data_IF_431984691780
#
_entry.id   IF_431984691780
#
_cell.length_a   1.000
_cell.length_b   1.000
_cell.length_c   1.000
_cell.angle_alpha   90.00
_cell.angle_beta   90.00
_cell.angle_gamma   90.00
#
_symmetry.space_group_name_H-M   'P 1'
#
loop_
_entity.id
_entity.type
_entity.pdbx_description
1 polymer ?
#
# COMPACT_ATOMS: atom_id res chain seq x y z
N UNK A 1 0.41 10.57 10.66
CA UNK A 1 0.61 9.21 10.05
C UNK A 1 0.57 7.97 10.66
N UNK A 2 0.63 7.01 9.71
CA UNK A 2 0.25 5.45 9.92
C UNK A 2 1.62 4.79 10.61
N UNK A 3 1.40 4.33 11.95
CA UNK A 3 2.78 3.90 11.78
C UNK A 3 3.63 2.20 11.77
N UNK A 4 3.02 2.01 10.11
CA UNK A 4 3.30 0.52 10.23
C UNK A 4 4.26 0.20 9.28
N UNK A 5 5.26 0.05 9.92
CA UNK A 5 6.74 -0.19 9.03
C UNK A 5 7.76 -1.42 9.73
N UNK A 6 7.77 -2.07 9.22
CA UNK A 6 8.90 -2.95 9.28
C UNK A 6 10.85 -2.11 9.15
N UNK A 7 11.41 -3.36 9.83
CA UNK A 7 12.97 -2.74 9.29
C UNK A 7 13.28 -3.57 8.42
N UNK A 8 14.07 -3.27 7.43
CA UNK A 8 14.98 -4.33 5.91
C UNK A 8 15.22 -5.70 6.56
N UNK A 9 15.84 -5.24 8.04
CA UNK A 9 16.57 -6.78 8.46
C UNK A 9 15.34 -7.68 8.94
N UNK A 10 13.98 -7.29 9.14
CA UNK A 10 12.68 -8.14 9.80
C UNK A 10 12.49 -8.83 8.25
N UNK A 11 12.41 -7.97 7.18
CA UNK A 11 11.83 -8.61 5.91
C UNK A 11 12.55 -9.54 5.01
N UNK A 12 14.04 -9.63 5.23
CA UNK A 12 14.97 -10.16 4.89
C UNK A 12 15.47 -11.80 5.67
N UNK A 13 14.30 -11.92 7.21
CA UNK A 13 14.57 -12.82 7.50
C UNK A 13 13.16 -13.99 6.84
N UNK A 14 13.48 -15.14 7.73
CA UNK A 14 12.63 -15.74 7.48
C UNK A 14 10.81 -15.80 7.45
N UNK A 15 10.37 -15.37 8.47
CA UNK A 15 9.22 -14.42 8.98
C UNK A 15 8.72 -13.20 7.63
N UNK A 16 9.71 -13.10 6.85
CA UNK A 16 10.05 -11.42 6.28
C UNK A 16 8.54 -11.33 5.60
N UNK A 17 7.89 -12.59 4.43
CA UNK A 17 7.12 -12.20 3.96
C UNK A 17 5.47 -12.09 4.95
N UNK A 18 5.35 -12.88 5.65
CA UNK A 18 4.34 -12.87 7.05
C UNK A 18 4.42 -10.94 7.45
N UNK A 19 5.70 -10.85 7.74
CA UNK A 19 5.69 -9.55 8.00
C UNK A 19 5.03 -8.65 7.39
N UNK A 20 5.45 -8.74 5.94
CA UNK A 20 5.38 -7.82 5.23
C UNK A 20 3.75 -7.90 4.61
N UNK A 21 2.86 -9.53 4.55
CA UNK A 21 1.88 -9.24 4.87
C UNK A 21 0.91 -8.70 5.70
N UNK A 22 1.14 -8.78 7.07
CA UNK A 22 0.43 -8.07 8.56
C UNK A 22 0.51 -7.15 8.35
N UNK A 23 1.81 -6.09 7.38
CA UNK A 23 1.72 -4.50 7.86
C UNK A 23 0.98 -4.22 6.93
N UNK A 24 1.19 -4.14 5.40
CA UNK A 24 0.13 -4.10 4.44
C UNK A 24 -0.97 -3.98 4.60
N UNK A 25 -1.72 -5.37 5.42
CA UNK A 25 -3.18 -5.28 6.36
C UNK A 25 -3.47 -4.43 6.17
N UNK A 26 -2.67 -4.35 7.78
CA UNK A 26 -2.60 -3.14 9.03
C UNK A 26 -3.02 -1.65 8.51
N UNK A 27 -2.16 -1.26 7.60
CA UNK A 27 -2.11 -0.04 7.09
C UNK A 27 -3.43 0.21 5.59
N UNK A 28 -3.86 -0.69 4.94
CA UNK A 28 -5.77 -1.23 4.54
C UNK A 28 -6.47 -0.71 5.37
N UNK A 29 -6.30 -1.68 6.35
CA UNK A 29 -7.12 -1.96 7.33
C UNK A 29 -7.59 -0.64 8.19
N UNK A 30 -6.43 0.75 8.34
CA UNK A 30 -7.06 1.71 9.24
C UNK A 30 -7.10 2.79 7.95
N UNK A 31 -6.36 2.54 7.05
CA UNK A 31 -6.66 3.57 5.85
C UNK A 31 -8.22 2.98 5.30
N UNK A 32 -8.71 2.33 5.99
CA UNK A 32 -10.09 2.34 4.91
C UNK A 32 -11.43 2.60 6.28
N UNK A 33 -11.05 2.34 7.37
CA UNK A 33 -11.71 2.58 8.71
C UNK A 33 -11.36 4.04 9.02
N UNK A 34 -10.99 5.22 8.51
CA UNK A 34 -10.28 6.41 8.62
C UNK A 34 -11.50 7.15 9.05
N UNK A 35 -12.23 8.11 10.18
CA UNK A 35 -13.23 8.90 10.20
C UNK A 35 -12.54 10.25 9.21
N UNK A 36 -12.10 10.30 8.80
CA UNK A 36 -11.55 11.61 7.92
C UNK A 36 -11.73 11.07 6.69
N UNK A 37 -11.68 9.57 6.18
CA UNK A 37 -11.97 9.31 4.76
C UNK A 37 -10.96 8.73 4.16
N UNK A 38 -11.26 7.81 3.40
CA UNK A 38 -9.61 7.24 2.28
C UNK A 38 -8.77 7.67 1.60
N UNK A 39 -9.18 9.44 1.60
CA UNK A 39 -8.22 10.21 1.13
C UNK A 39 -7.72 11.20 1.79
N UNK A 40 -7.78 10.91 3.42
CA UNK A 40 -6.95 12.23 3.89
C UNK A 40 -5.61 12.00 4.05
N UNK A 41 -4.72 13.23 3.41
CA UNK A 41 -2.93 13.07 3.58
C UNK A 41 -2.84 13.40 2.01
N UNK A 42 -3.93 12.84 1.17
CA UNK A 42 -3.57 12.62 -0.30
C UNK A 42 -2.69 13.87 -0.92
N UNK A 43 -3.05 14.92 -0.45
CA UNK A 43 -1.79 16.36 -0.60
C UNK A 43 -0.73 16.47 -0.59
N UNK A 44 -0.21 15.14 0.30
CA UNK A 44 1.03 15.54 0.38
C UNK A 44 1.76 13.91 -0.29
N UNK A 45 1.11 13.00 -0.83
CA UNK A 45 1.39 12.09 -1.71
C UNK A 45 2.10 12.09 -2.57
N UNK A 46 2.10 13.13 -3.29
CA UNK A 46 2.87 13.21 -4.45
C UNK A 46 4.44 13.73 -3.59
N UNK A 47 4.52 14.50 -3.25
CA UNK A 47 6.18 14.58 -2.08
C UNK A 47 6.42 13.97 -1.21
N UNK A 48 5.78 13.10 -0.67
CA UNK A 48 5.66 11.47 0.13
C UNK A 48 6.70 10.84 -0.65
N UNK A 49 5.91 10.37 -2.27
CA UNK A 49 6.53 9.28 -2.89
C UNK A 49 8.18 10.29 -3.35
N UNK A 50 8.25 11.41 -3.78
CA UNK A 50 9.30 12.01 -4.22
C UNK A 50 10.42 12.05 -3.41
N UNK A 51 10.21 11.58 -2.34
CA UNK A 51 11.23 11.33 -1.05
C UNK A 51 11.69 10.04 -1.06
N UNK A 52 11.16 9.40 -1.31
CA UNK A 52 11.93 7.89 -1.37
C UNK A 52 12.89 7.38 -2.53
N UNK A 53 13.33 6.55 -1.68
CA UNK A 53 14.39 5.90 -2.45
C UNK A 53 13.92 5.09 -3.52
N UNK A 54 14.34 5.48 -4.81
CA UNK A 54 13.52 4.91 -6.27
C UNK A 54 13.45 3.58 -6.53
N UNK A 55 14.79 3.28 -5.87
CA UNK A 55 15.41 1.65 -5.91
C UNK A 55 14.78 0.16 -5.18
N UNK A 56 13.90 1.65 -4.31
CA UNK A 56 13.37 0.68 -3.01
C UNK A 56 11.94 0.78 -2.97
N UNK A 57 10.94 1.53 -4.01
CA UNK A 57 10.20 1.29 -4.43
C UNK A 57 9.33 0.51 -4.79
N UNK A 58 8.22 -0.08 -4.65
CA UNK A 58 6.98 -1.34 -5.42
C UNK A 58 5.89 -0.58 -5.52
N UNK A 59 5.55 -0.40 -6.75
CA UNK A 59 3.88 0.05 -6.89
C UNK A 59 3.11 -0.86 -7.52
N UNK A 60 1.90 -1.10 -6.84
CA UNK A 60 0.82 -2.22 -7.52
C UNK A 60 -0.04 -1.09 -8.57
N UNK A 61 -0.06 -0.87 -9.64
CA UNK A 61 -1.13 -0.74 -10.29
C UNK A 61 -2.20 -1.66 -11.02
N UNK A 62 -3.42 -1.31 -10.42
CA UNK A 62 -4.72 -2.49 -10.84
C UNK A 62 -5.06 -2.69 -9.22
N UNK A 63 -6.74 -3.35 -9.77
CA UNK A 63 -7.46 -3.86 -8.73
C UNK A 63 -7.94 -5.27 -9.40
N UNK A 64 -8.09 -6.08 -8.41
CA UNK A 64 -8.70 -7.53 -8.71
C UNK A 64 -10.22 -7.41 -8.99
N UNK A 65 -10.72 -6.08 -8.40
CA UNK A 65 -12.37 -5.93 -8.71
C UNK A 65 -12.56 -5.07 -9.91
N UNK A 66 -11.35 -4.42 -10.59
CA UNK A 66 -11.91 -4.30 -12.40
C UNK A 66 -12.73 -5.06 -13.48
N UNK A 67 -13.52 -4.95 -13.54
CA UNK A 67 -14.04 -6.17 -14.57
C UNK A 67 -13.86 -5.94 -15.85
N UNK A 68 -12.33 -6.00 -15.93
CA UNK A 68 -11.90 -5.91 -17.10
C UNK A 68 -12.17 -7.33 -18.14
N UNK A 69 -12.47 -8.72 -17.91
CA UNK A 69 -12.73 -9.94 -18.36
C UNK A 69 -14.35 -9.42 -18.76
N UNK A 70 -15.30 -8.74 -17.99
CA UNK A 70 -16.62 -8.90 -18.45
C UNK A 70 -16.91 -7.80 -19.40
N UNK A 71 -15.72 -6.80 -20.23
CA UNK A 71 -15.63 -5.99 -20.94
C UNK A 71 -16.34 -6.45 -22.46
N UNK A 72 -17.78 -6.34 -22.74
CA UNK A 72 -18.24 -6.50 -24.14
C UNK A 72 -18.50 -4.93 -24.62
N UNK A 73 -18.24 -5.05 -25.90
CA UNK A 73 -18.45 -3.55 -26.64
C UNK A 73 -19.66 -4.06 -27.53
N UNK A 74 -20.55 -5.00 -27.35
CA UNK A 74 -21.27 -5.23 -28.81
C UNK A 74 -21.10 -6.76 -29.68
#
# INVERSE_FOLDING_TARGET
MYNFHAKSTQLIGEDGFLIAAEVIGKAIQERVHNEEGVLKGAEKWISDYEALKREKVAGIAGSPKFPVYDMDFG
#
